data_IF_778856375552
#
_entry.id   IF_778856375552
#
_cell.length_a   1.000
_cell.length_b   1.000
_cell.length_c   1.000
_cell.angle_alpha   90.00
_cell.angle_beta   90.00
_cell.angle_gamma   90.00
#
_symmetry.space_group_name_H-M   'P 1'
#
loop_
_entity.id
_entity.type
_entity.pdbx_description
1 polymer ?
#
# COMPACT_ATOMS: atom_id res chain seq x y z
N UNK A 1 -69.36 -6.95 56.47
CA UNK A 1 -68.73 -6.46 54.53
C UNK A 1 -67.14 -7.87 54.86
N UNK A 2 -67.76 -8.86 54.31
CA UNK A 2 -66.30 -10.06 54.44
C UNK A 2 -64.94 -9.55 53.99
N UNK A 3 -64.08 -9.35 54.43
CA UNK A 3 -62.26 -8.90 54.16
C UNK A 3 -62.38 -10.12 52.87
N UNK A 4 -62.56 -11.46 52.64
CA UNK A 4 -62.20 -11.87 51.48
C UNK A 4 -63.04 -11.47 50.57
N UNK A 5 -63.85 -11.26 50.32
CA UNK A 5 -64.46 -9.93 48.76
C UNK A 5 -63.99 -8.71 48.36
N UNK A 6 -63.65 -8.08 49.22
CA UNK A 6 -62.73 -6.55 49.65
C UNK A 6 -61.26 -7.13 48.82
N UNK A 7 -60.75 -8.24 49.18
CA UNK A 7 -59.06 -8.76 48.90
C UNK A 7 -59.52 -9.21 47.72
N UNK A 8 -60.62 -9.82 47.03
CA UNK A 8 -61.04 -10.75 45.31
C UNK A 8 -61.36 -9.78 44.71
N UNK A 9 -61.74 -8.82 44.87
CA UNK A 9 -62.22 -7.68 43.93
C UNK A 9 -61.06 -6.77 43.70
N UNK A 10 -60.45 -6.40 44.51
CA UNK A 10 -58.83 -5.35 44.09
C UNK A 10 -57.89 -6.23 44.06
N UNK A 11 -57.89 -7.86 43.54
CA UNK A 11 -56.71 -8.68 43.36
C UNK A 11 -56.64 -8.38 41.01
N UNK A 12 -57.80 -7.86 41.42
CA UNK A 12 -57.43 -7.91 39.68
C UNK A 12 -56.99 -6.75 39.33
N UNK A 13 -56.86 -5.82 39.65
CA UNK A 13 -56.44 -4.06 39.58
C UNK A 13 -55.52 -4.04 40.19
N UNK A 14 -55.19 -5.02 41.08
CA UNK A 14 -53.71 -4.87 41.74
C UNK A 14 -52.66 -4.93 41.04
N UNK A 15 -53.08 -6.52 40.76
CA UNK A 15 -51.85 -7.32 40.09
C UNK A 15 -51.63 -6.34 38.30
N UNK A 16 -52.48 -5.42 37.88
CA UNK A 16 -52.49 -5.16 36.51
C UNK A 16 -51.46 -3.89 36.73
N UNK A 17 -51.57 -3.19 37.87
CA UNK A 17 -50.05 -2.26 38.49
C UNK A 17 -49.31 -2.65 38.83
N UNK A 18 -49.15 -3.55 39.78
CA UNK A 18 -47.59 -4.70 39.52
C UNK A 18 -47.27 -5.03 38.08
N UNK A 19 -48.29 -5.78 37.37
CA UNK A 19 -47.33 -5.91 36.14
C UNK A 19 -47.07 -4.81 34.97
N UNK A 20 -47.68 -3.91 35.39
CA UNK A 20 -47.43 -2.59 34.39
C UNK A 20 -46.35 -2.08 35.46
N UNK A 21 -45.77 -1.66 36.43
CA UNK A 21 -44.72 -1.59 37.00
C UNK A 21 -43.38 -2.04 36.96
N UNK A 22 -43.24 -3.54 36.99
CA UNK A 22 -42.38 -4.69 35.99
C UNK A 22 -42.26 -4.56 35.16
N UNK A 23 -42.68 -4.01 34.07
CA UNK A 23 -42.76 -4.04 32.55
C UNK A 23 -42.10 -2.65 31.84
N UNK A 24 -42.22 -1.09 33.38
CA UNK A 24 -41.96 -0.31 33.06
C UNK A 24 -40.46 -0.58 32.93
N UNK A 25 -40.11 -1.15 34.56
CA UNK A 25 -38.75 -1.67 35.32
C UNK A 25 -37.95 -2.57 34.21
N UNK A 26 -38.17 -3.48 33.68
CA UNK A 26 -37.37 -4.03 32.60
C UNK A 26 -37.83 -3.13 31.33
N UNK A 27 -38.38 -2.71 31.04
CA UNK A 27 -38.25 -1.92 29.49
C UNK A 27 -36.88 -0.49 30.07
N UNK A 28 -37.43 -0.17 31.08
CA UNK A 28 -36.16 0.80 31.25
C UNK A 28 -34.72 0.48 31.50
N UNK A 29 -34.76 -0.83 32.10
CA UNK A 29 -33.43 -1.37 32.34
C UNK A 29 -32.85 -1.98 31.12
N UNK A 30 -33.65 -2.44 30.09
CA UNK A 30 -33.28 -3.31 28.50
C UNK A 30 -32.56 -1.54 28.06
N UNK A 31 -33.48 -0.70 27.59
CA UNK A 31 -33.37 0.48 27.06
C UNK A 31 -31.67 1.37 27.67
N UNK A 32 -31.37 1.07 28.85
CA UNK A 32 -30.42 1.65 29.42
C UNK A 32 -29.03 0.40 28.67
N UNK A 33 -29.21 -0.80 28.78
CA UNK A 33 -28.54 -1.83 28.20
C UNK A 33 -28.01 -1.23 26.81
N UNK A 34 -29.38 -1.19 25.79
CA UNK A 34 -29.10 -1.05 24.85
C UNK A 34 -27.95 0.37 24.34
N UNK A 35 -28.68 1.10 25.02
CA UNK A 35 -27.47 2.45 25.11
C UNK A 35 -26.35 2.06 25.36
N UNK A 36 -25.48 1.50 26.08
CA UNK A 36 -24.41 0.65 26.47
C UNK A 36 -23.66 -0.02 25.64
N UNK A 37 -24.55 -0.60 24.79
CA UNK A 37 -24.44 -1.03 23.37
C UNK A 37 -24.07 -0.58 22.76
N UNK A 38 -25.15 0.42 22.17
CA UNK A 38 -24.42 1.05 21.14
C UNK A 38 -23.39 1.58 21.05
N UNK A 39 -23.12 2.09 22.22
CA UNK A 39 -21.82 3.30 22.52
C UNK A 39 -20.82 2.29 22.69
N UNK A 40 -20.71 1.20 23.14
CA UNK A 40 -19.59 0.01 22.94
C UNK A 40 -19.24 -0.39 21.81
N UNK A 41 -20.77 -0.47 20.36
CA UNK A 41 -20.55 -0.92 18.88
C UNK A 41 -19.57 0.53 18.34
N UNK A 42 -19.85 1.67 19.20
CA UNK A 42 -19.96 3.07 18.20
C UNK A 42 -18.30 2.95 18.01
N UNK A 43 -17.70 2.51 19.47
CA UNK A 43 -16.29 2.66 19.52
C UNK A 43 -15.63 1.54 19.00
N UNK A 44 -16.10 0.38 18.78
CA UNK A 44 -15.34 -0.43 18.03
C UNK A 44 -15.60 -0.42 16.03
N UNK A 45 -16.68 0.03 15.89
CA UNK A 45 -17.02 0.35 14.33
C UNK A 45 -15.50 1.94 14.44
N UNK A 46 -15.46 2.93 15.15
CA UNK A 46 -14.56 3.58 15.21
C UNK A 46 -13.11 3.27 14.67
N UNK A 47 -12.63 2.13 16.21
CA UNK A 47 -11.32 1.57 16.21
C UNK A 47 -11.46 0.63 14.76
N UNK A 48 -12.28 -0.14 14.72
CA UNK A 48 -11.76 -0.87 13.00
C UNK A 48 -11.82 0.10 12.05
N UNK A 49 -12.65 1.39 11.78
CA UNK A 49 -12.33 2.26 10.96
C UNK A 49 -10.99 2.94 10.83
N UNK A 50 -10.34 3.20 12.22
CA UNK A 50 -8.69 3.71 12.38
C UNK A 50 -7.92 2.37 11.67
N UNK A 51 -8.19 1.11 12.30
CA UNK A 51 -7.21 -0.01 11.87
C UNK A 51 -7.63 0.18 10.08
N UNK A 52 -8.47 0.07 9.14
CA UNK A 52 -8.66 0.08 8.17
C UNK A 52 -8.05 0.96 7.23
N UNK A 53 -8.11 2.27 8.05
CA UNK A 53 -7.10 3.21 7.07
C UNK A 53 -5.85 3.22 7.18
N UNK A 54 -5.16 3.07 8.74
CA UNK A 54 -3.69 2.38 8.58
C UNK A 54 -3.42 0.86 7.72
N UNK A 55 -4.11 0.30 8.00
CA UNK A 55 -3.80 -0.82 6.81
C UNK A 55 -3.68 -0.67 5.35
N UNK A 56 -4.90 0.30 4.79
CA UNK A 56 -4.78 1.05 3.63
C UNK A 56 -4.01 1.71 2.99
N UNK A 57 -3.32 2.58 3.99
CA UNK A 57 -2.00 3.28 4.21
C UNK A 57 -0.68 2.49 4.05
N UNK A 58 -0.38 1.23 4.84
CA UNK A 58 0.72 0.35 4.44
C UNK A 58 0.36 -0.47 3.44
N UNK A 59 -0.24 -1.19 2.91
CA UNK A 59 -0.79 -1.57 2.03
C UNK A 59 -0.35 -0.95 0.82
N UNK A 60 -0.86 0.39 0.46
CA UNK A 60 -0.09 1.78 -0.41
C UNK A 60 1.38 1.89 -0.45
N UNK A 61 1.81 1.68 1.09
CA UNK A 61 3.12 1.91 0.83
C UNK A 61 3.92 0.66 0.43
N UNK A 62 3.71 -0.22 1.06
CA UNK A 62 4.30 -2.02 0.47
C UNK A 62 4.45 -1.99 -1.23
N UNK A 63 3.58 -1.18 -1.89
CA UNK A 63 2.89 -1.22 -3.13
C UNK A 63 3.87 -0.34 -4.21
N UNK A 64 3.98 0.45 -3.53
CA UNK A 64 5.27 1.86 -3.89
C UNK A 64 6.88 1.18 -3.63
N UNK A 65 7.06 0.52 -2.48
CA UNK A 65 8.52 0.14 -2.09
C UNK A 65 9.13 -1.23 -2.91
N UNK A 66 7.49 -1.90 -3.16
CA UNK A 66 8.10 -3.10 -4.34
C UNK A 66 8.12 -2.35 -5.38
N UNK A 67 7.67 -2.06 -5.86
CA UNK A 67 7.74 -1.27 -6.99
C UNK A 67 9.30 0.05 -7.13
N UNK A 68 9.54 0.80 -6.32
CA UNK A 68 10.96 1.27 -6.44
C UNK A 68 12.05 0.21 -6.31
N UNK A 69 12.07 -0.74 -5.61
CA UNK A 69 12.92 -2.46 -5.56
C UNK A 69 12.97 -3.02 -6.82
N UNK A 70 11.59 -2.81 -7.75
CA UNK A 70 12.11 -3.50 -9.03
C UNK A 70 13.01 -2.70 -10.08
N UNK A 71 12.68 -1.53 -9.60
CA UNK A 71 13.44 -0.26 -10.48
C UNK A 71 15.13 -0.33 -10.11
N UNK A 72 15.21 -0.72 -8.83
CA UNK A 72 16.67 -0.02 -8.15
C UNK A 72 17.64 -1.93 -8.94
N UNK A 73 17.00 -2.84 -8.42
CA UNK A 73 17.00 -4.15 -8.97
C UNK A 73 17.69 -4.05 -10.09
N UNK A 74 16.31 -3.73 -11.39
CA UNK A 74 16.69 -4.05 -12.73
C UNK A 74 18.27 -3.00 -13.17
N UNK A 75 18.06 -1.42 -12.28
CA UNK A 75 19.37 -0.43 -12.61
C UNK A 75 20.58 -1.34 -11.93
N UNK A 76 20.27 -1.78 -10.90
CA UNK A 76 21.35 -3.08 -10.51
C UNK A 76 21.68 -4.07 -11.35
N UNK A 77 20.52 -4.97 -11.94
CA UNK A 77 21.40 -5.69 -13.09
C UNK A 77 21.97 -5.29 -14.21
N UNK A 78 21.46 -4.09 -15.26
CA UNK A 78 21.88 -3.50 -16.24
C UNK A 78 23.24 -2.91 -15.63
N UNK A 79 24.09 -2.82 -14.71
CA UNK A 79 25.00 -2.23 -14.09
C UNK A 79 26.25 -3.60 -14.20
N UNK A 80 25.57 -4.71 -14.19
CA UNK A 80 26.19 -6.12 -13.72
C UNK A 80 26.33 -6.62 -15.70
N UNK A 81 25.43 -5.80 -16.42
CA UNK A 81 25.07 -6.48 -17.92
C UNK A 81 26.33 -7.09 -18.39
N UNK A 82 26.51 -8.39 -19.28
CA UNK A 82 27.86 -8.37 -20.24
C UNK A 82 27.32 -8.98 -21.48
N UNK A 83 28.47 -8.41 -22.13
CA UNK A 83 28.51 -8.33 -23.77
C UNK A 83 27.61 -9.94 -24.28
N UNK A 84 26.90 -9.73 -25.47
CA UNK A 84 25.90 -11.38 -25.63
C UNK A 84 25.06 -11.62 -24.91
N UNK A 85 24.51 -10.78 -23.18
CA UNK A 85 23.87 -11.11 -22.38
C UNK A 85 22.51 -10.66 -23.47
N UNK A 86 21.30 -11.00 -22.98
CA UNK A 86 20.29 -10.78 -23.21
C UNK A 86 19.39 -10.02 -22.41
N UNK A 87 18.85 -8.83 -22.39
CA UNK A 87 18.87 -7.61 -21.15
C UNK A 87 16.96 -7.69 -21.58
N UNK A 88 16.26 -8.16 -20.67
CA UNK A 88 14.92 -8.33 -20.69
C UNK A 88 13.92 -6.80 -20.45
N UNK A 89 14.02 -5.75 -21.29
CA UNK A 89 13.80 -4.40 -20.86
C UNK A 89 11.70 -4.77 -21.13
N UNK A 90 11.61 -5.37 -21.99
CA UNK A 90 10.10 -5.55 -21.83
C UNK A 90 9.45 -6.17 -20.64
N UNK A 91 10.01 -7.40 -20.34
CA UNK A 91 9.68 -7.52 -18.76
C UNK A 91 9.47 -6.78 -17.74
N UNK A 92 10.77 -5.69 -17.94
CA UNK A 92 10.96 -4.51 -16.74
C UNK A 92 9.77 -3.46 -16.94
N UNK A 93 9.50 -3.14 -18.44
CA UNK A 93 8.76 -2.25 -19.12
C UNK A 93 6.81 -2.56 -18.51
N UNK A 94 6.63 -3.74 -18.35
CA UNK A 94 5.51 -4.22 -17.76
C UNK A 94 5.34 -4.42 -16.31
N UNK A 95 6.49 -4.39 -16.28
CA UNK A 95 6.54 -4.58 -13.91
C UNK A 95 6.52 -3.22 -13.45
N UNK A 96 7.03 -2.15 -14.55
CA UNK A 96 6.97 -0.86 -13.84
C UNK A 96 5.74 0.13 -14.20
N UNK A 97 4.87 -0.95 -15.46
CA UNK A 97 3.41 0.03 -16.16
C UNK A 97 2.62 0.65 -15.30
N UNK A 98 2.22 0.33 -14.29
CA UNK A 98 1.20 0.27 -13.13
C UNK A 98 1.83 1.90 -12.06
N UNK A 99 3.35 1.92 -12.29
CA UNK A 99 3.81 2.82 -11.67
C UNK A 99 3.33 3.91 -11.68
N UNK A 100 2.67 4.70 -12.80
CA UNK A 100 1.76 5.77 -12.88
C UNK A 100 0.88 5.99 -11.88
N UNK A 101 -0.03 5.24 -11.49
CA UNK A 101 -1.09 5.17 -10.40
C UNK A 101 -0.31 5.27 -8.90
N UNK A 102 1.16 4.78 -8.66
CA UNK A 102 1.24 4.72 -7.47
C UNK A 102 2.12 6.11 -7.35
N UNK A 103 2.81 6.68 -8.11
CA UNK A 103 3.91 7.74 -7.75
C UNK A 103 3.52 9.05 -8.80
N UNK A 104 1.96 9.00 -9.90
CA UNK A 104 2.52 10.36 -10.80
C UNK A 104 2.92 10.03 -11.87
N UNK A 105 2.46 11.54 -12.23
CA UNK A 105 3.18 11.82 -14.05
C UNK A 105 4.76 11.75 -14.01
N UNK A 106 5.38 12.38 -13.04
CA UNK A 106 6.69 12.45 -12.56
C UNK A 106 7.88 11.78 -12.76
N UNK A 107 7.08 10.85 -12.01
CA UNK A 107 8.07 9.06 -11.76
C UNK A 107 7.68 8.79 -13.27
N UNK A 108 6.50 8.04 -13.75
CA UNK A 108 6.26 7.54 -14.82
C UNK A 108 6.68 8.40 -16.00
N UNK A 109 7.14 9.73 -16.22
CA UNK A 109 7.99 10.26 -17.07
C UNK A 109 9.42 9.94 -17.15
N UNK A 110 10.17 9.83 -15.51
CA UNK A 110 11.37 9.63 -15.53
C UNK A 110 11.81 8.34 -16.19
N UNK A 111 10.84 7.23 -15.46
CA UNK A 111 11.22 5.26 -16.32
C UNK A 111 10.45 5.44 -17.30
N UNK A 112 9.67 5.75 -17.96
CA UNK A 112 9.39 5.70 -19.47
C UNK A 112 10.38 6.42 -20.75
N UNK A 113 10.89 7.77 -20.40
CA UNK A 113 11.61 8.48 -21.03
C UNK A 113 13.37 8.70 -21.26
N UNK A 114 13.25 9.07 -19.23
CA UNK A 114 14.78 9.11 -19.41
C UNK A 114 15.71 8.02 -18.93
N UNK A 115 14.93 7.12 -17.87
CA UNK A 115 15.68 6.24 -17.61
C UNK A 115 15.62 4.79 -18.63
N UNK A 116 14.52 4.78 -19.65
CA UNK A 116 14.14 4.16 -20.97
C UNK A 116 15.57 4.79 -22.11
N UNK A 117 15.84 6.24 -21.52
CA UNK A 117 16.83 6.51 -23.10
C UNK A 117 18.27 6.22 -22.77
N UNK A 118 18.72 6.08 -21.24
CA UNK A 118 19.89 5.59 -20.73
C UNK A 118 20.13 4.14 -20.97
N UNK A 119 19.20 3.33 -20.60
CA UNK A 119 19.43 1.98 -21.24
C UNK A 119 19.38 1.72 -22.51
N UNK A 120 18.46 2.30 -23.56
CA UNK A 120 18.69 2.37 -24.71
C UNK A 120 20.48 2.89 -25.24
N UNK A 121 20.58 4.18 -24.92
CA UNK A 121 22.34 4.18 -24.91
C UNK A 121 23.09 3.15 -24.63
N UNK A 122 23.04 2.28 -23.14
CA UNK A 122 23.58 1.57 -22.82
C UNK A 122 23.54 0.16 -23.62
N UNK A 123 22.22 0.20 -24.05
CA UNK A 123 22.27 -0.92 -25.34
C UNK A 123 22.73 -1.19 -26.64
N UNK A 124 22.94 0.23 -27.41
CA UNK A 124 23.85 0.38 -28.43
C UNK A 124 25.04 0.09 -27.99
N UNK A 125 26.06 0.94 -26.81
CA UNK A 125 27.18 0.81 -26.10
C UNK A 125 27.65 -0.85 -26.32
N UNK A 126 26.93 -1.85 -25.97
CA UNK A 126 26.64 -3.15 -25.34
C UNK A 126 26.93 -4.08 -27.04
N UNK A 127 25.71 -3.35 -27.75
CA UNK A 127 26.21 -3.86 -29.08
C UNK A 127 27.54 -3.88 -30.07
N UNK A 128 27.37 -2.95 -29.49
CA UNK A 128 28.73 -2.34 -30.15
C UNK A 128 30.14 -3.18 -29.81
N UNK A 129 30.05 -2.88 -28.73
CA UNK A 129 31.21 -3.80 -27.82
C UNK A 129 31.21 -5.96 -28.21
N UNK A 130 29.92 -6.15 -28.36
CA UNK A 130 29.83 -7.41 -29.19
C UNK A 130 30.35 -7.80 -29.92
N UNK A 131 30.54 -7.01 -30.96
CA UNK A 131 30.81 -7.29 -32.25
C UNK A 131 32.05 -6.38 -32.57
N UNK A 132 33.24 -6.41 -31.66
CA UNK A 132 34.12 -6.03 -31.47
C UNK A 132 35.28 -7.09 -30.76
N UNK A 133 36.08 -7.44 -32.11
CA UNK A 133 36.99 -8.43 -32.67
C UNK A 133 38.68 -8.13 -31.79
N UNK A 134 38.41 -7.13 -32.12
CA UNK A 134 39.99 -6.11 -31.04
C UNK A 134 39.85 -5.65 -29.63
N UNK A 135 38.95 -6.25 -29.52
CA UNK A 135 38.98 -6.30 -27.55
C UNK A 135 39.17 -7.27 -27.31
N UNK A 136 40.06 -7.11 -26.27
CA UNK A 136 39.78 -8.40 -25.02
C UNK A 136 37.61 -8.10 -24.40
N UNK A 137 37.76 -9.49 -23.36
CA UNK A 137 36.49 -9.03 -22.91
C UNK A 137 36.58 -8.40 -21.80
N UNK A 138 37.54 -8.31 -20.96
CA UNK A 138 38.36 -7.44 -19.89
C UNK A 138 37.97 -5.64 -19.96
N UNK A 139 38.74 -5.76 -21.49
CA UNK A 139 39.02 -4.42 -22.22
C UNK A 139 37.28 -3.97 -22.70
N UNK A 140 36.25 -4.90 -23.35
CA UNK A 140 35.42 -4.52 -23.23
C UNK A 140 34.28 -4.35 -21.93
N UNK A 141 34.80 -5.23 -21.74
CA UNK A 141 34.06 -4.83 -19.50
C UNK A 141 34.07 -3.44 -18.92
N UNK A 142 35.33 -3.03 -19.16
CA UNK A 142 36.03 -2.09 -18.91
C UNK A 142 35.32 -0.98 -19.31
N UNK A 143 35.38 -0.60 -20.85
CA UNK A 143 34.76 0.41 -21.87
C UNK A 143 32.83 0.34 -21.44
N UNK A 144 32.58 -0.71 -20.83
CA UNK A 144 30.81 -0.67 -20.66
C UNK A 144 30.74 0.10 -19.29
N UNK A 145 31.30 -0.35 -18.29
CA UNK A 145 31.31 -0.08 -16.83
C UNK A 145 31.94 1.97 -17.11
N UNK A 146 32.36 2.12 -18.27
CA UNK A 146 32.99 3.29 -18.53
C UNK A 146 31.64 4.18 -18.60
N UNK A 147 30.68 3.48 -19.38
CA UNK A 147 29.33 4.26 -20.20
C UNK A 147 28.53 3.96 -18.95
N UNK A 148 28.15 3.06 -18.43
CA UNK A 148 27.27 2.93 -17.46
C UNK A 148 27.48 3.78 -16.19
N UNK A 149 28.73 4.43 -16.13
CA UNK A 149 29.10 5.62 -15.01
C UNK A 149 28.52 6.83 -15.42
N UNK A 150 28.63 7.27 -16.83
CA UNK A 150 28.42 7.94 -17.53
C UNK A 150 26.68 8.37 -17.21
N UNK A 151 25.98 7.06 -17.97
CA UNK A 151 24.31 7.46 -18.25
C UNK A 151 23.41 7.11 -17.06
N UNK A 152 24.11 5.91 -16.62
CA UNK A 152 22.93 5.28 -14.80
C UNK A 152 23.63 5.97 -13.70
N UNK A 153 25.00 6.42 -13.75
CA UNK A 153 25.02 6.96 -12.25
C UNK A 153 24.27 8.27 -11.77
N UNK A 154 23.62 9.10 -12.89
CA UNK A 154 22.64 10.76 -12.44
C UNK A 154 21.65 9.77 -12.05
N UNK A 155 21.02 8.56 -12.60
CA UNK A 155 19.79 8.60 -12.51
C UNK A 155 19.92 7.47 -11.19
N UNK A 156 20.72 7.05 -10.71
CA UNK A 156 20.57 6.64 -9.48
C UNK A 156 20.24 7.42 -8.07
N UNK A 157 20.43 8.86 -8.11
CA UNK A 157 20.30 10.38 -7.55
C UNK A 157 18.91 10.45 -7.70
N UNK A 158 18.82 10.65 -8.71
CA UNK A 158 17.58 10.98 -9.66
C UNK A 158 15.76 10.38 -8.75
N UNK A 159 16.44 9.29 -9.23
CA UNK A 159 15.52 8.29 -8.36
C UNK A 159 15.52 8.18 -6.68
N UNK A 160 16.27 8.35 -6.22
CA UNK A 160 16.22 8.28 -5.25
C UNK A 160 15.06 10.06 -4.55
N UNK A 161 15.61 10.64 -5.16
CA UNK A 161 15.04 12.38 -4.57
C UNK A 161 13.21 11.69 -5.82
N UNK A 162 13.03 11.35 -7.05
CA UNK A 162 11.96 11.56 -7.57
C UNK A 162 10.92 10.37 -6.42
N UNK A 163 11.55 9.58 -5.89
CA UNK A 163 10.62 8.60 -5.26
C UNK A 163 10.55 8.87 -3.73
N UNK A 164 11.03 9.23 -2.92
CA UNK A 164 11.43 9.97 -1.28
C UNK A 164 10.29 10.21 -0.88
N UNK A 165 9.56 11.35 -1.76
CA UNK A 165 7.96 11.90 -0.94
C UNK A 165 7.21 10.83 -0.98
N UNK A 166 6.86 9.53 -1.86
CA UNK A 166 5.74 8.28 -1.99
C UNK A 166 6.38 7.37 -0.71
N UNK A 167 7.66 7.50 -0.22
CA UNK A 167 8.27 5.94 0.20
C UNK A 167 8.45 6.34 1.51
N UNK A 168 7.97 7.75 2.17
CA UNK A 168 7.86 8.33 4.00
C UNK A 168 6.82 7.14 4.19
N UNK A 169 7.13 6.48 5.26
CA UNK A 169 6.48 5.20 6.67
C UNK A 169 5.23 6.42 6.76
N UNK A 170 4.26 5.90 6.83
CA UNK A 170 2.76 6.23 7.20
C UNK A 170 2.55 6.18 8.37
N UNK A 171 3.37 6.21 9.35
CA UNK A 171 2.75 6.14 10.76
C UNK A 171 3.79 7.41 11.73
N UNK A 172 3.89 8.57 10.96
CA UNK A 172 4.72 9.45 11.78
C UNK A 172 3.88 10.52 12.66
#
# INVERSE_FOLDING_TARGET
MDTYTFFKDFAGPGAAVIASGVAAWITWRFQQQQLTIAKQQAATAQAAAQTARNKLRYDIWEKRFAKYKVVDQHMSTVALWKPGEKLDLLAYLLEVYDARWLFGPEVEQWLQQDLNKAYNQLYIVMNELANRQDLTDDEKQQVFFAAHMGYLQPMYAQRDELFRPYLSMPFQ
#
